data_IF_248023942118
#
_entry.id   IF_248023942118
#
_cell.length_a   1.000
_cell.length_b   1.000
_cell.length_c   1.000
_cell.angle_alpha   90.00
_cell.angle_beta   90.00
_cell.angle_gamma   90.00
#
_symmetry.space_group_name_H-M   'P 1'
#
loop_
_entity.id
_entity.type
_entity.pdbx_description
1 polymer ?
#
# COMPACT_ATOMS: atom_id res chain seq x y z
N UNK A 1 8.82 0.65 -16.41
CA UNK A 1 7.71 1.63 -16.91
C UNK A 1 6.38 1.34 -15.65
N UNK A 2 6.76 0.98 -14.58
CA UNK A 2 6.40 0.77 -13.08
C UNK A 2 7.45 0.40 -12.13
N UNK A 3 7.39 1.21 -11.07
CA UNK A 3 8.39 1.07 -9.66
C UNK A 3 7.47 0.49 -8.70
N UNK A 4 7.70 -0.38 -7.90
CA UNK A 4 7.53 -0.81 -6.10
C UNK A 4 5.43 -1.25 -6.98
N UNK A 5 4.74 -1.42 -7.79
CA UNK A 5 3.70 -1.39 -7.95
C UNK A 5 3.28 -2.00 -9.14
N UNK A 6 2.95 -3.00 -10.06
CA UNK A 6 2.83 -3.39 -10.96
C UNK A 6 1.69 -4.16 -10.99
N UNK A 7 0.90 -4.55 -12.51
CA UNK A 7 -0.22 -5.68 -12.97
C UNK A 7 0.13 -6.71 -11.92
N UNK A 8 1.46 -7.35 -11.85
CA UNK A 8 1.82 -8.41 -10.87
C UNK A 8 1.69 -8.51 -9.41
N UNK A 9 1.16 -6.88 -9.08
CA UNK A 9 0.73 -7.13 -7.62
C UNK A 9 -0.07 -7.60 -7.28
N UNK A 10 -0.31 -8.34 -6.51
CA UNK A 10 -1.24 -9.41 -6.12
C UNK A 10 -1.70 -8.52 -4.26
N UNK A 11 -2.57 -8.28 -3.84
CA UNK A 11 -2.64 -7.11 -2.63
C UNK A 11 -3.60 -8.04 -2.00
N UNK A 12 -3.10 -7.86 -0.78
CA UNK A 12 -3.78 -8.46 1.12
C UNK A 12 -4.06 -7.13 1.48
N UNK A 13 -5.42 -7.19 2.17
CA UNK A 13 -5.70 -5.82 2.75
C UNK A 13 -5.79 -6.16 4.42
N UNK A 14 -4.64 -5.64 5.39
CA UNK A 14 -4.93 -5.65 6.76
C UNK A 14 -5.79 -4.33 6.89
N UNK A 15 -6.97 -4.88 8.02
CA UNK A 15 -8.12 -4.25 7.90
C UNK A 15 -8.81 -4.60 7.21
N UNK A 16 -9.45 -5.22 6.02
CA UNK A 16 -9.87 -4.81 4.57
C UNK A 16 -11.30 -4.90 5.18
N UNK A 17 -12.11 -5.83 6.50
CA UNK A 17 -13.35 -5.70 7.49
C UNK A 17 -13.60 -4.46 8.08
N UNK A 18 -12.65 -3.17 8.25
CA UNK A 18 -12.81 -1.85 8.88
C UNK A 18 -14.12 -1.44 7.77
N UNK A 19 -14.38 0.22 8.05
CA UNK A 19 -14.69 1.26 7.34
C UNK A 19 -14.05 1.53 6.12
N UNK A 20 -13.27 2.22 6.50
CA UNK A 20 -11.47 2.56 5.37
C UNK A 20 -11.39 1.39 4.81
N UNK A 21 -10.57 0.60 5.22
CA UNK A 21 -10.50 -0.78 4.54
C UNK A 21 -11.18 -1.40 3.62
N UNK A 22 -12.73 -1.25 3.97
CA UNK A 22 -14.17 -2.26 2.86
C UNK A 22 -14.01 -0.58 1.69
N UNK A 23 -13.94 0.06 2.15
CA UNK A 23 -14.15 0.91 1.11
C UNK A 23 -12.85 1.43 0.18
N UNK A 24 -11.72 1.32 0.83
CA UNK A 24 -10.66 1.70 -0.82
C UNK A 24 -10.55 0.40 -1.57
N UNK A 25 -10.60 -0.78 -0.27
CA UNK A 25 -10.50 -2.24 -1.06
C UNK A 25 -11.46 -2.33 -2.74
N UNK A 26 -12.76 -1.87 -2.77
CA UNK A 26 -14.08 -1.63 -3.44
C UNK A 26 -13.54 -0.46 -4.48
N UNK A 27 -13.03 0.47 -3.93
CA UNK A 27 -11.93 1.63 -5.27
C UNK A 27 -10.48 0.82 -5.60
N UNK A 28 -10.02 -0.07 -4.80
CA UNK A 28 -8.61 -0.91 -5.51
C UNK A 28 -9.60 -1.55 -6.47
N UNK A 29 -10.10 -2.33 -6.12
CA UNK A 29 -10.68 -3.15 -7.31
C UNK A 29 -11.38 -2.78 -8.48
N UNK A 30 -12.30 -1.62 -8.40
CA UNK A 30 -12.66 -0.82 -9.29
C UNK A 30 -11.59 -0.15 -10.29
N UNK A 31 -10.28 0.26 -9.59
CA UNK A 31 -9.32 0.91 -10.79
C UNK A 31 -8.24 -0.27 -11.18
N UNK A 32 -9.09 -1.52 -11.49
CA UNK A 32 -8.29 -3.04 -12.03
C UNK A 32 -7.24 -3.35 -10.94
N UNK A 33 -6.41 -2.89 -9.83
CA UNK A 33 -5.98 -3.81 -8.68
C UNK A 33 -6.46 -5.32 -8.29
N UNK A 34 -5.41 -6.28 -8.24
CA UNK A 34 -5.40 -7.16 -8.03
C UNK A 34 -5.43 -7.83 -6.14
N UNK A 35 -6.23 -7.38 -5.70
CA UNK A 35 -6.46 -7.70 -4.72
C UNK A 35 -7.18 -9.25 -4.14
N UNK A 36 -6.50 -9.90 -3.85
CA UNK A 36 -6.64 -11.25 -3.39
C UNK A 36 -7.43 -11.31 -1.87
N UNK A 37 -7.22 -11.01 -1.07
CA UNK A 37 -8.26 -10.97 -0.05
C UNK A 37 -7.48 -9.71 1.20
N UNK A 38 -7.93 -10.22 2.42
CA UNK A 38 -7.50 -9.54 3.75
C UNK A 38 -6.98 -10.08 4.82
N UNK A 39 -6.55 -9.66 5.79
CA UNK A 39 -6.55 -9.79 7.46
C UNK A 39 -7.68 -9.31 8.01
N UNK A 40 -7.18 -10.41 9.06
CA UNK A 40 -8.23 -9.74 10.64
C UNK A 40 -8.01 -11.65 11.13
N UNK A 41 -7.10 -11.83 12.57
CA UNK A 41 -7.22 -12.74 13.19
C UNK A 41 -8.03 -12.87 13.50
N UNK A 42 -9.19 -12.44 14.14
CA UNK A 42 -10.39 -12.38 14.68
C UNK A 42 -11.93 -12.73 13.64
N UNK A 43 -11.07 -12.52 12.49
CA UNK A 43 -12.51 -12.86 11.48
C UNK A 43 -11.76 -13.91 10.42
N UNK A 44 -10.86 -14.84 10.91
CA UNK A 44 -10.36 -15.76 10.04
C UNK A 44 -11.14 -16.50 9.04
N UNK A 45 -11.00 -16.86 8.14
CA UNK A 45 -11.93 -17.47 7.55
C UNK A 45 -12.89 -17.26 6.67
N UNK A 46 -13.81 -16.11 7.39
CA UNK A 46 -14.81 -15.35 6.80
C UNK A 46 -14.76 -14.80 4.85
N UNK A 47 -15.83 -15.13 4.58
CA UNK A 47 -15.79 -14.62 3.11
C UNK A 47 -16.70 -12.83 3.12
N UNK A 48 -15.92 -11.75 2.22
CA UNK A 48 -16.68 -10.82 2.52
C UNK A 48 -16.91 -10.42 0.66
N UNK A 49 -17.81 -9.99 0.35
CA UNK A 49 -18.28 -9.41 -0.97
C UNK A 49 -18.04 -7.77 -0.74
N UNK A 50 -16.96 -7.46 -1.47
CA UNK A 50 -16.29 -6.19 -1.95
C UNK A 50 -16.20 -5.81 -3.29
N UNK A 51 -16.80 -4.82 -3.87
CA UNK A 51 -16.93 -4.53 -5.16
C UNK A 51 -16.85 -5.61 -5.99
N UNK A 52 -18.06 -6.23 -5.98
CA UNK A 52 -18.39 -7.41 -6.80
C UNK A 52 -17.56 -8.39 -6.42
N UNK A 53 -16.52 -8.56 -5.88
CA UNK A 53 -15.81 -9.37 -5.71
C UNK A 53 -15.84 -10.38 -4.20
N UNK A 54 -16.39 -11.74 -3.85
CA UNK A 54 -15.87 -12.46 -2.81
C UNK A 54 -14.06 -12.64 -2.30
N UNK A 55 -13.95 -12.12 -1.31
CA UNK A 55 -12.34 -11.68 -1.02
C UNK A 55 -12.90 -12.44 0.23
N UNK A 56 -11.20 -13.91 0.53
CA UNK A 56 -10.96 -14.48 2.13
C UNK A 56 -10.59 -13.32 2.81
N UNK A 57 -10.66 -13.39 4.19
CA UNK A 57 -10.07 -12.66 5.48
C UNK A 57 -9.54 -14.25 5.95
N UNK A 58 -8.52 -14.26 6.13
CA UNK A 58 -7.11 -14.31 6.53
C UNK A 58 -6.74 -14.21 7.67
N UNK A 59 -6.48 -14.96 8.62
CA UNK A 59 -6.02 -14.89 9.88
C UNK A 59 -4.01 -14.38 10.35
N UNK A 60 -3.64 -14.51 9.37
CA UNK A 60 -2.30 -14.20 9.66
C UNK A 60 -1.85 -13.55 7.72
N UNK A 61 -1.06 -12.22 7.97
CA UNK A 61 -0.43 -11.99 6.58
C UNK A 61 0.23 -13.74 5.95
N UNK A 62 1.17 -13.84 6.93
CA UNK A 62 1.83 -15.17 6.36
C UNK A 62 1.05 -16.36 6.08
N UNK A 63 -0.05 -16.55 6.62
CA UNK A 63 -1.40 -17.56 5.74
C UNK A 63 -1.84 -16.70 4.03
N UNK A 64 -2.36 -15.40 4.06
CA UNK A 64 -2.59 -15.55 3.15
C UNK A 64 -1.89 -15.43 2.09
N UNK A 65 -0.49 -15.11 2.20
CA UNK A 65 0.61 -14.94 1.26
C UNK A 65 0.71 -16.88 0.78
N UNK A 66 0.62 -17.41 1.35
CA UNK A 66 0.82 -18.91 1.16
C UNK A 66 -0.18 -19.40 0.58
N UNK A 67 -1.55 -18.81 0.45
CA UNK A 67 -2.51 -19.33 -0.34
C UNK A 67 -2.82 -18.32 -1.22
N UNK A 68 -2.50 -17.20 -1.34
CA UNK A 68 -2.86 -16.05 -2.69
C UNK A 68 -1.69 -15.84 -3.90
N UNK A 69 -0.26 -16.13 -3.11
CA UNK A 69 1.17 -15.57 -3.56
C UNK A 69 1.21 -14.20 -3.34
N UNK A 70 0.23 -13.44 -2.37
CA UNK A 70 0.16 -12.24 -1.57
C UNK A 70 1.40 -11.62 -1.58
N UNK A 71 1.57 -10.96 -2.20
CA UNK A 71 3.49 -10.05 -2.24
C UNK A 71 3.36 -8.42 -2.27
N UNK A 72 1.82 -7.78 -1.78
CA UNK A 72 1.66 -6.58 -1.36
C UNK A 72 0.58 -6.27 -0.11
N UNK A 73 0.92 -5.60 0.63
CA UNK A 73 -0.15 -5.68 2.16
C UNK A 73 -0.38 -3.93 2.14
N UNK A 74 -1.91 -3.49 1.98
CA UNK A 74 -2.18 -2.37 1.98
C UNK A 74 -2.63 -2.56 3.70
N UNK A 75 -2.14 -1.48 4.33
CA UNK A 75 -2.58 -1.72 6.35
C UNK A 75 -3.91 -0.10 6.18
N UNK A 76 -4.69 -0.77 6.45
CA UNK A 76 -6.19 0.15 6.78
C UNK A 76 -6.68 -0.57 8.24
N UNK A 77 -5.35 0.04 9.07
CA UNK A 77 -5.45 -0.56 10.39
C UNK A 77 -5.59 0.73 11.19
N UNK A 78 -6.41 0.76 12.75
CA UNK A 78 -5.77 1.81 13.66
C UNK A 78 -4.77 2.07 13.91
N UNK A 79 -4.46 3.40 14.46
CA UNK A 79 -3.32 3.79 15.05
C UNK A 79 -2.92 2.73 15.73
N UNK A 80 -3.52 2.79 16.99
CA UNK A 80 -2.81 1.54 18.35
C UNK A 80 -2.94 0.39 17.68
N UNK A 81 -3.07 -0.10 16.83
CA UNK A 81 -3.09 -1.36 16.32
C UNK A 81 -1.99 -1.20 15.01
N UNK A 82 -1.12 0.08 14.73
CA UNK A 82 -0.42 -0.21 13.46
C UNK A 82 0.64 -0.69 13.45
N UNK A 83 1.40 -0.29 14.69
CA UNK A 83 2.36 -1.22 14.85
C UNK A 83 2.91 -2.54 14.55
N UNK A 84 1.65 -3.40 15.24
CA UNK A 84 1.76 -4.23 15.21
C UNK A 84 1.41 -5.47 13.79
N UNK A 85 0.38 -4.54 13.25
CA UNK A 85 0.10 -4.93 11.91
C UNK A 85 1.28 -4.91 10.90
N UNK A 86 2.16 -3.45 10.82
CA UNK A 86 3.55 -3.23 10.20
C UNK A 86 4.61 -4.76 10.85
N UNK A 87 4.35 -4.84 11.75
CA UNK A 87 5.63 -5.62 12.05
C UNK A 87 5.23 -7.15 11.68
N UNK A 88 3.90 -7.72 11.55
CA UNK A 88 3.39 -8.98 11.30
C UNK A 88 3.85 -9.18 9.65
N UNK A 89 3.77 -7.84 8.54
CA UNK A 89 3.99 -8.02 7.36
C UNK A 89 5.53 -8.30 7.19
N UNK A 90 6.44 -7.22 8.10
CA UNK A 90 7.81 -7.68 7.87
C UNK A 90 8.08 -8.78 8.38
N UNK A 91 7.32 -9.53 8.99
CA UNK A 91 7.71 -10.94 10.00
C UNK A 91 7.13 -12.28 8.88
N UNK A 92 5.99 -11.86 7.83
CA UNK A 92 6.24 -12.34 7.09
C UNK A 92 6.74 -12.19 5.84
N UNK A 93 8.38 -11.58 5.29
CA UNK A 93 8.79 -11.07 4.39
C UNK A 93 7.72 -10.85 3.61
N UNK A 94 6.66 -10.06 3.60
CA UNK A 94 6.07 -9.58 2.25
C UNK A 94 6.62 -8.18 1.12
N UNK A 95 6.50 -8.34 0.20
CA UNK A 95 7.58 -7.70 -0.41
C UNK A 95 7.34 -6.01 -0.60
N UNK A 96 6.39 -5.80 -0.33
CA UNK A 96 5.69 -4.36 -0.03
C UNK A 96 4.51 -4.04 0.79
N UNK A 97 4.78 -3.16 1.64
CA UNK A 97 3.42 -2.82 3.02
C UNK A 97 3.45 -1.63 2.89
N UNK A 98 2.11 -1.08 2.26
CA UNK A 98 1.48 0.52 2.09
C UNK A 98 0.68 0.24 3.65
N UNK A 99 1.71 1.81 4.14
CA UNK A 99 0.71 1.87 5.61
C UNK A 99 -0.33 3.52 5.21
N UNK A 100 -1.25 3.31 5.39
CA UNK A 100 -2.36 4.56 5.05
C UNK A 100 -2.62 4.94 6.17
N UNK A 101 -2.02 4.34 7.65
CA UNK A 101 -2.77 4.93 8.80
C UNK A 101 -2.18 6.16 9.11
N UNK A 102 -3.14 7.72 9.59
CA UNK A 102 -2.27 8.92 10.32
C UNK A 102 -2.55 8.60 11.52
N UNK A 103 -1.41 9.47 11.97
CA UNK A 103 -1.62 9.25 13.91
C UNK A 103 -0.89 8.29 14.49
N UNK A 104 0.15 7.66 14.09
CA UNK A 104 1.30 6.37 14.58
C UNK A 104 1.62 7.59 15.59
N UNK A 105 2.02 6.91 17.03
CA UNK A 105 3.01 7.32 17.30
C UNK A 105 4.52 7.52 16.72
N UNK A 106 5.26 8.55 16.47
CA UNK A 106 6.19 8.16 16.23
C UNK A 106 7.12 7.57 17.02
N UNK A 107 7.51 6.62 18.05
CA UNK A 107 8.27 6.00 18.55
C UNK A 107 7.59 4.64 18.49
N UNK A 108 6.54 4.19 17.76
CA UNK A 108 5.68 3.04 17.31
C UNK A 108 6.63 3.11 15.91
N UNK A 109 6.61 4.14 15.32
CA UNK A 109 6.87 3.99 13.37
C UNK A 109 8.37 3.99 13.15
N UNK A 110 9.25 4.86 14.48
CA UNK A 110 10.65 4.14 15.04
C UNK A 110 10.78 2.85 15.19
N UNK A 111 10.01 2.32 15.92
CA UNK A 111 10.21 1.02 15.72
C UNK A 111 10.25 -0.29 14.92
N UNK A 112 9.18 -0.18 14.06
CA UNK A 112 9.03 -0.87 13.12
C UNK A 112 9.98 -0.66 12.21
N UNK A 113 10.20 -0.18 11.89
CA UNK A 113 11.73 0.68 11.15
C UNK A 113 13.14 0.57 11.49
N UNK A 114 13.26 0.38 12.79
CA UNK A 114 14.05 -0.82 13.35
C UNK A 114 14.18 -2.02 13.24
N UNK A 115 12.89 -2.56 13.26
CA UNK A 115 12.58 -4.37 13.44
C UNK A 115 12.58 -4.61 11.79
N UNK A 116 12.18 -3.97 10.88
CA UNK A 116 12.92 -4.06 9.54
C UNK A 116 14.13 -4.04 9.19
N UNK A 117 14.90 -3.13 9.55
CA UNK A 117 16.16 -3.18 9.59
C UNK A 117 16.90 -4.24 10.05
N UNK A 118 16.97 -4.71 11.40
CA UNK A 118 17.42 -5.76 12.06
C UNK A 118 16.86 -7.39 11.35
N UNK A 119 15.52 -7.03 10.31
CA UNK A 119 15.44 -8.25 9.83
C UNK A 119 15.95 -8.58 8.43
N UNK A 120 16.96 -7.16 7.95
CA UNK A 120 17.55 -7.31 6.75
C UNK A 120 16.62 -6.29 5.29
N UNK A 121 15.79 -6.07 5.92
CA UNK A 121 15.16 -5.02 4.93
C UNK A 121 14.39 -5.40 4.36
N UNK A 122 13.97 -6.68 4.03
CA UNK A 122 13.45 -7.25 2.86
C UNK A 122 11.75 -7.04 2.75
N UNK A 123 11.14 -6.28 3.68
CA UNK A 123 10.19 -5.80 3.11
C UNK A 123 10.13 -4.31 2.93
N UNK A 124 9.87 -3.32 2.15
CA UNK A 124 9.24 -1.99 1.94
C UNK A 124 8.41 -1.56 1.93
N UNK A 125 8.80 -0.50 3.10
CA UNK A 125 7.65 0.41 3.61
C UNK A 125 7.64 1.25 3.46
N UNK A 126 6.26 1.90 2.63
CA UNK A 126 5.47 3.02 2.24
C UNK A 126 4.78 3.66 3.37
N UNK A 127 4.84 5.28 3.70
CA UNK A 127 4.34 5.45 4.50
C UNK A 127 5.05 5.36 6.07
N UNK A 128 4.73 5.68 7.16
CA UNK A 128 2.98 5.49 7.54
C UNK A 128 2.36 6.74 6.86
N UNK A 129 1.55 7.47 6.99
CA UNK A 129 0.44 8.28 6.73
C UNK A 129 0.67 8.86 5.48
N UNK A 130 0.30 7.88 4.39
CA UNK A 130 0.22 8.44 2.97
C UNK A 130 -1.21 8.20 2.12
N UNK A 131 -0.83 8.74 1.18
CA UNK A 131 -1.51 7.96 0.03
C UNK A 131 -1.82 6.96 -0.57
N UNK A 132 -0.53 5.69 -0.48
CA UNK A 132 -0.26 4.82 -1.14
C UNK A 132 0.60 5.13 -2.44
N UNK A 133 0.59 4.15 -3.32
CA UNK A 133 0.89 3.52 -4.89
C UNK A 133 -0.04 3.13 -5.71
N UNK A 134 -0.23 4.50 -6.88
CA UNK A 134 -0.93 4.03 -7.72
C UNK A 134 0.08 3.65 -9.26
N UNK A 135 0.16 2.72 -9.81
CA UNK A 135 0.99 2.79 -11.70
C UNK A 135 -0.31 2.69 -12.52
N UNK A 136 -1.34 3.69 -12.82
CA UNK A 136 -2.10 3.88 -13.81
C UNK A 136 -2.54 2.96 -14.94
N UNK A 137 -3.66 2.57 -15.05
CA UNK A 137 -3.89 1.37 -15.64
C UNK A 137 -3.10 -0.14 -15.29
N UNK A 138 -2.06 -0.07 -14.41
CA UNK A 138 -1.67 -1.63 -13.54
C UNK A 138 -2.51 -1.22 -12.45
N UNK A 139 -2.06 -0.77 -11.19
CA UNK A 139 -2.36 -1.54 -10.62
C UNK A 139 -2.72 -0.09 -9.25
N UNK A 140 -3.35 -0.13 -7.85
CA UNK A 140 -3.35 0.59 -7.13
C UNK A 140 -3.15 0.08 -5.68
N UNK A 141 -2.53 0.19 -5.16
CA UNK A 141 -1.94 -0.23 -3.43
C UNK A 141 -2.60 1.25 -2.18
N UNK A 142 -3.79 1.85 -2.35
CA UNK A 142 -3.95 2.75 -1.01
C UNK A 142 -5.29 3.52 -1.30
N UNK A 143 -4.77 5.25 -1.18
CA UNK A 143 -6.14 6.01 -1.49
C UNK A 143 -6.35 6.81 -2.67
N UNK A 144 -5.16 6.82 -3.87
CA UNK A 144 -5.08 7.86 -4.65
C UNK A 144 -6.18 7.43 -5.64
N UNK A 145 -7.09 8.67 -6.26
CA UNK A 145 -8.20 8.01 -6.86
C UNK A 145 -7.33 7.55 -8.33
N UNK A 146 -7.84 6.76 -9.02
CA UNK A 146 -7.24 6.10 -10.18
C UNK A 146 -8.09 7.08 -11.93
N UNK A 147 -8.55 7.85 -11.42
CA UNK A 147 -9.95 8.34 -12.88
C UNK A 147 -9.43 9.75 -13.18
N UNK A 148 -8.04 10.66 -12.75
CA UNK A 148 -7.43 11.42 -12.64
C UNK A 148 -6.61 11.64 -13.36
N UNK A 149 -5.96 10.43 -13.46
CA UNK A 149 -4.81 10.64 -14.54
C UNK A 149 -4.60 9.52 -15.67
N UNK A 150 -4.28 8.93 -16.39
CA UNK A 150 -3.68 7.97 -17.43
C UNK A 150 -2.53 7.67 -17.06
N UNK A 151 -2.01 6.16 -17.61
CA UNK A 151 -1.08 6.01 -17.96
C UNK A 151 0.40 7.06 -18.81
N UNK A 152 1.49 6.66 -18.28
CA UNK A 152 2.62 7.77 -18.56
C UNK A 152 3.96 7.60 -18.75
N UNK A 153 4.71 9.27 -18.91
CA UNK A 153 6.33 9.00 -18.63
C UNK A 153 6.70 9.60 -17.36
N UNK A 154 5.96 10.30 -16.54
CA UNK A 154 6.31 11.25 -15.35
C UNK A 154 6.05 10.07 -14.48
N UNK A 155 7.25 9.97 -13.77
CA UNK A 155 7.60 9.21 -12.00
C UNK A 155 7.29 10.99 -10.99
N UNK A 156 6.33 10.36 -10.55
CA UNK A 156 5.44 11.24 -9.27
C UNK A 156 6.20 10.78 -7.53
N UNK A 157 6.66 11.67 -6.98
CA UNK A 157 7.27 11.21 -5.47
C UNK A 157 6.81 12.28 -4.68
N UNK A 158 6.09 11.70 -3.45
CA UNK A 158 5.46 13.37 -2.47
C UNK A 158 5.40 12.37 -1.31
N UNK A 159 5.35 14.00 -0.61
CA UNK A 159 4.80 13.64 1.24
C UNK A 159 3.23 13.95 1.30
N UNK A 160 2.85 14.60 0.37
CA UNK A 160 1.30 14.66 0.33
C UNK A 160 0.18 14.40 -0.39
N UNK A 161 -0.74 13.99 -0.09
CA UNK A 161 -1.83 12.98 -0.37
C UNK A 161 -2.39 14.37 -1.70
N UNK A 162 -3.30 15.17 -1.04
CA UNK A 162 -4.05 16.03 -2.28
C UNK A 162 -3.13 16.48 -3.19
N UNK A 163 -2.04 17.01 -2.73
CA UNK A 163 -0.71 17.84 -3.86
C UNK A 163 -0.55 16.71 -4.80
N UNK A 164 -0.49 15.79 -4.13
CA UNK A 164 -0.01 14.26 -5.31
C UNK A 164 -0.85 14.68 -6.17
N UNK A 165 -2.17 14.18 -5.75
CA UNK A 165 -3.89 14.09 -7.14
C UNK A 165 -3.62 15.62 -7.84
N UNK A 166 -2.94 17.08 -7.10
CA UNK A 166 -3.14 17.73 -8.18
C UNK A 166 -2.30 18.30 -9.29
N UNK A 167 -1.01 17.65 -8.83
CA UNK A 167 -0.10 17.46 -9.66
C UNK A 167 -0.18 16.12 -10.82
N UNK A 168 -1.09 15.04 -10.60
CA UNK A 168 -1.51 13.96 -11.50
C UNK A 168 -2.49 14.16 -12.32
N UNK A 169 -3.21 15.42 -11.94
CA UNK A 169 -4.45 15.76 -12.74
C UNK A 169 -3.87 16.46 -13.65
N UNK A 170 -3.18 18.05 -13.26
CA UNK A 170 -2.93 18.70 -13.81
C UNK A 170 -1.44 18.17 -15.32
N UNK A 171 -1.03 17.25 -14.75
CA UNK A 171 0.00 16.55 -15.78
C UNK A 171 -0.69 15.65 -16.35
N UNK A 172 -2.10 15.27 -16.61
CA UNK A 172 -2.93 14.26 -17.10
C UNK A 172 -2.76 13.72 -18.75
N UNK A 173 -2.30 15.12 -19.24
CA UNK A 173 -2.38 14.81 -20.96
C UNK A 173 -0.58 14.28 -21.44
N UNK A 174 0.06 14.11 -20.43
CA UNK A 174 1.46 13.32 -20.10
C UNK A 174 1.22 12.03 -19.89
N UNK A 175 0.73 11.90 -18.73
CA UNK A 175 0.26 10.39 -17.74
C UNK A 175 1.41 10.52 -16.57
N UNK A 176 1.33 9.71 -16.00
CA UNK A 176 2.11 9.09 -15.22
C UNK A 176 2.36 7.64 -15.02
N UNK A 177 3.51 6.98 -14.90
CA UNK A 177 4.35 6.13 -14.45
C UNK A 177 3.90 5.48 -13.25
N UNK A 178 4.50 5.92 -12.01
CA UNK A 178 4.10 5.91 -11.07
C UNK A 178 4.25 7.02 -9.89
N UNK A 179 2.96 7.22 -9.18
CA UNK A 179 2.60 8.12 -8.38
C UNK A 179 2.87 7.73 -6.56
N UNK A 180 4.13 7.84 -5.83
CA UNK A 180 4.80 7.66 -4.60
C UNK A 180 4.43 7.96 -3.75
N UNK A 181 3.14 8.31 -2.60
CA UNK A 181 2.64 8.97 -1.82
C UNK A 181 3.41 8.31 -0.74
N UNK A 182 5.06 9.16 -0.46
CA UNK A 182 5.55 8.41 0.79
C UNK A 182 5.12 8.54 2.33
N UNK A 183 4.87 9.23 2.66
CA UNK A 183 4.44 9.73 3.80
C UNK A 183 4.49 11.14 4.57
N UNK A 184 3.80 11.94 5.27
CA UNK A 184 3.56 12.81 5.92
C UNK A 184 4.79 12.96 7.29
N UNK A 185 4.54 11.45 7.66
CA UNK A 185 5.18 11.43 9.29
C UNK A 185 6.79 11.88 9.30
N UNK A 186 7.08 11.86 10.66
CA UNK A 186 8.94 12.32 10.59
C UNK A 186 9.60 11.21 10.33
N UNK A 187 9.16 10.27 10.81
CA UNK A 187 9.67 8.65 10.42
C UNK A 187 8.96 7.98 9.42
N UNK A 188 9.44 7.39 7.91
CA UNK A 188 9.06 6.45 7.13
C UNK A 188 10.06 5.89 6.41
N UNK A 189 9.36 4.55 5.89
CA UNK A 189 10.33 3.99 5.11
C UNK A 189 10.75 4.39 3.72
N UNK A 190 10.25 4.42 3.03
CA UNK A 190 10.91 4.61 1.69
C UNK A 190 10.40 6.22 1.54
N UNK A 191 11.67 6.71 1.31
CA UNK A 191 12.57 8.21 0.75
C UNK A 191 12.35 8.67 -0.20
N UNK A 192 12.39 9.72 -0.51
CA UNK A 192 12.48 10.43 -2.17
C UNK A 192 13.84 9.88 -2.61
N UNK A 193 15.09 9.61 -1.90
CA UNK A 193 16.13 9.45 -2.79
C UNK A 193 15.82 7.73 -2.64
N UNK A 194 15.06 7.30 -2.12
CA UNK A 194 14.98 5.32 -2.71
C UNK A 194 14.09 5.60 -3.23
N UNK A 195 12.79 6.49 -3.75
CA UNK A 195 12.21 6.62 -5.04
C UNK A 195 12.53 7.03 -6.13
N UNK A 196 13.77 7.97 -6.34
CA UNK A 196 14.51 8.73 -7.21
C UNK A 196 15.37 7.27 -7.92
N UNK A 197 16.05 6.64 -6.84
CA UNK A 197 16.89 5.49 -7.53
C UNK A 197 16.24 4.26 -8.27
N UNK A 198 14.63 4.53 -7.42
CA UNK A 198 13.81 3.26 -8.64
C UNK A 198 13.65 3.66 -9.80
N UNK A 199 13.24 5.40 -9.52
CA UNK A 199 12.71 5.96 -11.31
C UNK A 199 13.90 5.83 -12.01
N UNK A 200 14.79 6.09 -11.85
CA UNK A 200 16.39 5.86 -12.19
C UNK A 200 16.70 4.38 -13.33
N UNK A 201 15.74 3.28 -12.78
CA UNK A 201 16.27 2.12 -13.05
C UNK A 201 15.07 1.71 -13.73
N UNK A 202 13.67 2.56 -13.81
CA UNK A 202 12.80 1.83 -14.40
C UNK A 202 12.35 1.86 -16.15
#
# INVERSE_FOLDING_TARGET
MAIFLNENSKIIVQGMTGSEGTKHTARMLASGANVVGGVNARKAGQQVEIGGKTLTVYGTVKEAMAETGANVSVLFVPPKFAKDAVIEAIDAEIELAVVITEGIPVHDSAYFWAHAKAKGNKTRIIGPNCPGVISPGKSNAGIIPADITGPGKIGLVSKSGTLTYQLMYELRDIGISTAVGIGGDPVIGTTHIDALEAFEQD
#
